data_IF_751751902145
#
_entry.id   IF_751751902145
#
_cell.length_a   1.000
_cell.length_b   1.000
_cell.length_c   1.000
_cell.angle_alpha   90.00
_cell.angle_beta   90.00
_cell.angle_gamma   90.00
#
_symmetry.space_group_name_H-M   'P 1'
#
loop_
_entity.id
_entity.type
_entity.pdbx_description
1 polymer ?
#
# COMPACT_ATOMS: atom_id res chain seq x y z
N UNK A 1 24.37 -21.23 -24.89
CA UNK A 1 25.37 -19.75 -25.58
C UNK A 1 26.25 -20.26 -25.47
N UNK A 2 27.08 -19.38 -26.23
CA UNK A 2 28.67 -20.00 -26.49
C UNK A 2 29.42 -18.33 -25.40
N UNK A 3 30.97 -18.36 -25.66
CA UNK A 3 31.58 -17.22 -24.41
C UNK A 3 31.18 -15.85 -25.58
N UNK A 4 31.51 -16.09 -26.94
CA UNK A 4 31.01 -14.78 -27.79
C UNK A 4 29.97 -14.02 -27.64
N UNK A 5 28.99 -14.94 -27.47
CA UNK A 5 28.09 -14.44 -27.74
C UNK A 5 27.25 -13.81 -26.43
N UNK A 6 28.00 -14.87 -24.87
CA UNK A 6 27.39 -13.37 -23.71
C UNK A 6 28.45 -12.49 -23.72
N UNK A 7 29.17 -12.32 -24.58
CA UNK A 7 30.50 -11.35 -23.93
C UNK A 7 29.84 -10.48 -25.20
N UNK A 8 29.88 -10.23 -26.53
CA UNK A 8 28.76 -9.36 -27.42
C UNK A 8 27.19 -9.30 -26.77
N UNK A 9 26.63 -10.09 -25.76
CA UNK A 9 25.45 -9.09 -24.88
C UNK A 9 25.76 -8.48 -23.93
N UNK A 10 26.83 -8.75 -23.20
CA UNK A 10 27.38 -7.91 -22.00
C UNK A 10 27.97 -7.04 -22.17
N UNK A 11 28.55 -6.75 -23.79
CA UNK A 11 29.20 -5.37 -24.28
C UNK A 11 28.45 -4.83 -24.87
N UNK A 12 27.64 -5.46 -25.86
CA UNK A 12 26.93 -4.51 -27.09
C UNK A 12 25.68 -4.37 -26.91
N UNK A 13 25.44 -5.36 -26.70
CA UNK A 13 23.43 -5.86 -26.30
C UNK A 13 22.83 -5.52 -24.78
N UNK A 14 23.30 -5.77 -23.84
CA UNK A 14 22.86 -5.37 -22.74
C UNK A 14 22.28 -3.75 -22.37
N UNK A 15 21.27 -3.64 -22.28
CA UNK A 15 21.14 -2.26 -22.14
C UNK A 15 20.57 -1.84 -20.60
N UNK A 16 21.68 -0.84 -20.12
CA UNK A 16 22.11 -0.80 -18.53
C UNK A 16 20.69 0.36 -18.24
N UNK A 17 19.68 -0.02 -18.40
CA UNK A 17 18.48 0.54 -17.76
C UNK A 17 17.99 0.19 -15.89
N UNK A 18 18.95 -1.07 -15.77
CA UNK A 18 18.67 -1.03 -14.42
C UNK A 18 20.25 -2.28 -13.96
N UNK A 19 20.87 -2.29 -12.56
CA UNK A 19 21.89 -2.89 -12.11
C UNK A 19 21.23 -4.70 -12.11
N UNK A 20 20.46 -5.15 -12.22
CA UNK A 20 19.92 -6.31 -12.27
C UNK A 20 20.57 -7.58 -13.22
N UNK A 21 20.63 -7.36 -14.20
CA UNK A 21 21.01 -8.03 -15.85
C UNK A 21 22.27 -8.26 -14.91
N UNK A 22 23.26 -7.58 -14.95
CA UNK A 22 24.85 -7.84 -14.70
C UNK A 22 25.32 -8.13 -13.26
N UNK A 23 24.16 -7.91 -12.51
CA UNK A 23 24.55 -8.87 -10.89
C UNK A 23 23.98 -10.08 -11.26
N UNK A 24 22.90 -10.57 -11.71
CA UNK A 24 22.58 -11.91 -11.84
C UNK A 24 23.18 -12.97 -12.89
N UNK A 25 24.10 -12.00 -14.17
CA UNK A 25 25.20 -12.98 -14.95
C UNK A 25 26.26 -12.93 -13.98
N UNK A 26 27.34 -12.11 -13.04
CA UNK A 26 27.79 -12.23 -12.45
C UNK A 26 27.84 -12.92 -11.02
N UNK A 27 26.75 -12.98 -10.90
CA UNK A 27 26.33 -14.00 -9.08
C UNK A 27 26.41 -15.14 -9.81
N UNK A 28 26.12 -15.66 -11.49
CA UNK A 28 26.06 -16.90 -11.77
C UNK A 28 27.49 -17.57 -12.37
N UNK A 29 28.18 -16.27 -13.05
CA UNK A 29 29.69 -17.02 -13.17
C UNK A 29 30.38 -17.26 -11.91
N UNK A 30 30.21 -16.28 -10.36
CA UNK A 30 30.70 -16.54 -9.17
C UNK A 30 30.81 -17.69 -8.72
N UNK A 31 29.29 -18.23 -8.91
CA UNK A 31 28.89 -19.99 -8.38
C UNK A 31 28.74 -20.88 -9.42
N UNK A 32 29.56 -20.86 -10.19
CA UNK A 32 30.30 -21.73 -11.11
C UNK A 32 28.60 -22.08 -12.17
N UNK A 33 27.79 -21.01 -12.47
CA UNK A 33 27.08 -21.33 -13.52
C UNK A 33 25.70 -21.44 -12.72
N UNK A 34 25.20 -21.83 -11.45
CA UNK A 34 24.14 -21.82 -10.76
C UNK A 34 24.29 -21.48 -9.68
N UNK A 35 23.04 -20.66 -9.63
CA UNK A 35 22.66 -19.62 -8.57
C UNK A 35 21.35 -20.01 -7.91
N UNK A 36 20.75 -20.23 -6.35
CA UNK A 36 19.36 -19.66 -6.60
C UNK A 36 18.51 -18.19 -6.38
N UNK A 37 17.39 -18.05 -6.86
CA UNK A 37 16.36 -17.23 -6.75
C UNK A 37 17.28 -16.08 -5.89
N UNK A 38 16.93 -16.75 -4.28
CA UNK A 38 17.37 -16.22 -2.96
C UNK A 38 18.54 -15.30 -3.23
N UNK A 39 19.44 -16.31 -3.79
CA UNK A 39 20.82 -15.81 -3.47
C UNK A 39 21.16 -14.61 -4.48
N UNK A 40 20.46 -14.91 -5.59
CA UNK A 40 20.97 -13.80 -6.69
C UNK A 40 19.96 -12.49 -6.07
N UNK A 41 18.27 -12.70 -5.11
CA UNK A 41 17.86 -11.51 -4.38
C UNK A 41 18.56 -10.96 -3.53
N UNK A 42 20.03 -11.79 -2.84
CA UNK A 42 20.05 -11.05 -1.86
C UNK A 42 21.66 -10.24 -2.27
N UNK A 43 22.28 -10.75 -3.67
CA UNK A 43 23.24 -9.76 -4.15
C UNK A 43 22.77 -8.47 -4.70
N UNK A 44 21.37 -8.32 -5.22
CA UNK A 44 20.40 -7.13 -5.59
C UNK A 44 20.97 -5.83 -4.41
N UNK A 45 20.59 -6.63 -3.06
CA UNK A 45 20.73 -6.14 -1.68
C UNK A 45 21.66 -5.32 -1.50
N UNK A 46 23.08 -5.65 -1.86
CA UNK A 46 24.32 -5.05 -1.60
C UNK A 46 24.72 -3.61 -3.02
N UNK A 47 23.68 -3.61 -3.99
CA UNK A 47 23.24 -2.16 -4.61
C UNK A 47 22.32 -1.23 -4.21
N UNK A 48 21.71 -1.36 -3.35
CA UNK A 48 20.56 -1.12 -2.76
C UNK A 48 21.02 0.51 -1.83
N UNK A 49 21.62 1.73 -2.40
CA UNK A 49 22.36 2.60 -1.83
C UNK A 49 21.15 2.91 -0.51
N UNK A 50 19.80 2.98 -0.89
CA UNK A 50 19.05 3.49 0.10
C UNK A 50 18.71 2.84 1.38
N UNK A 51 18.87 1.58 1.23
CA UNK A 51 19.02 0.46 1.83
C UNK A 51 20.09 0.33 2.60
N UNK A 52 21.27 0.74 2.53
CA UNK A 52 22.60 0.68 2.91
C UNK A 52 21.93 2.09 3.93
N UNK A 53 22.34 3.10 2.96
CA UNK A 53 22.00 4.32 4.06
C UNK A 53 20.97 4.22 5.15
N UNK A 54 19.83 3.53 4.83
CA UNK A 54 19.02 3.12 6.54
C UNK A 54 19.78 2.13 7.29
N UNK A 55 20.05 1.25 6.88
CA UNK A 55 21.09 0.63 8.12
C UNK A 55 21.90 1.47 8.63
N UNK A 56 22.93 2.21 8.09
CA UNK A 56 24.08 3.19 8.84
C UNK A 56 23.22 3.57 9.42
N UNK A 57 21.99 4.34 9.44
CA UNK A 57 21.20 5.13 10.70
C UNK A 57 20.80 4.34 11.76
N UNK A 58 20.60 2.98 11.44
CA UNK A 58 19.87 1.69 12.44
C UNK A 58 21.10 1.60 13.34
N UNK A 59 22.42 1.31 12.42
CA UNK A 59 23.95 0.95 13.04
C UNK A 59 23.88 2.08 13.70
N UNK A 60 23.79 3.58 13.97
CA UNK A 60 24.51 4.47 14.42
C UNK A 60 23.66 5.19 15.59
N UNK A 61 22.02 4.19 15.37
CA UNK A 61 21.01 4.47 16.53
C UNK A 61 21.43 3.37 17.52
N UNK A 62 20.19 2.49 17.29
CA UNK A 62 20.25 1.75 18.52
C UNK A 62 21.59 0.76 19.20
N UNK A 63 21.60 0.36 18.34
CA UNK A 63 23.39 -0.62 18.87
C UNK A 63 24.60 0.20 19.07
N UNK A 64 24.66 1.12 18.73
CA UNK A 64 25.98 1.78 18.69
C UNK A 64 25.44 2.45 20.33
N UNK A 65 24.64 3.19 20.83
CA UNK A 65 24.37 3.86 22.10
C UNK A 65 24.81 2.41 22.88
N UNK A 66 24.00 1.47 22.66
CA UNK A 66 23.88 0.24 23.71
C UNK A 66 25.11 0.04 24.07
N UNK A 67 26.09 -0.73 23.12
CA UNK A 67 27.38 -0.90 22.96
C UNK A 67 28.58 0.03 23.17
N UNK A 68 28.23 1.42 22.96
CA UNK A 68 29.32 1.97 23.65
C UNK A 68 28.87 2.28 25.19
N UNK A 69 27.66 2.27 25.55
CA UNK A 69 27.43 2.30 27.10
C UNK A 69 28.09 1.14 27.71
N UNK A 70 28.34 0.37 27.36
CA UNK A 70 28.95 -1.25 27.79
C UNK A 70 30.51 -1.10 27.60
N UNK A 71 30.72 -0.24 26.87
CA UNK A 71 32.41 -0.15 26.43
C UNK A 71 32.72 -1.72 25.66
N UNK A 72 31.78 -1.60 24.39
CA UNK A 72 32.07 -3.09 23.72
C UNK A 72 32.74 -2.54 22.63
N UNK A 73 32.34 -1.39 22.09
CA UNK A 73 32.97 -0.57 21.07
C UNK A 73 33.67 0.68 21.22
N UNK A 74 34.55 0.98 20.11
CA UNK A 74 34.83 2.08 19.92
C UNK A 74 34.39 3.15 18.91
N UNK A 75 33.94 4.12 18.56
CA UNK A 75 33.36 5.02 17.03
C UNK A 75 34.70 6.30 17.48
N UNK A 76 36.07 6.42 17.43
CA UNK A 76 36.65 7.39 17.56
C UNK A 76 37.21 7.79 16.39
N UNK A 77 37.20 6.69 15.28
CA UNK A 77 37.31 6.79 13.64
C UNK A 77 35.91 7.26 13.39
N UNK A 78 35.59 8.43 12.65
CA UNK A 78 34.24 8.46 11.94
C UNK A 78 33.93 7.73 10.98
N UNK A 79 32.90 6.89 10.88
CA UNK A 79 32.19 5.85 9.85
C UNK A 79 32.44 4.41 10.99
N UNK A 80 33.04 4.54 11.11
CA UNK A 80 34.03 2.71 11.37
C UNK A 80 33.17 2.51 13.31
N UNK A 81 32.92 1.16 13.24
CA UNK A 81 33.02 0.59 14.68
C UNK A 81 34.06 -0.34 14.95
N UNK A 82 34.53 -0.11 16.37
CA UNK A 82 35.65 -1.29 16.47
C UNK A 82 35.67 -1.65 17.64
N UNK A 83 35.53 -3.24 18.29
CA UNK A 83 35.32 -3.80 19.21
C UNK A 83 36.25 -3.31 20.12
N UNK A 84 35.89 -2.59 21.41
CA UNK A 84 37.30 -2.31 22.35
C UNK A 84 38.15 -3.08 23.41
N UNK A 85 38.59 -3.87 22.36
CA UNK A 85 39.06 -5.27 22.88
C UNK A 85 40.77 -5.70 22.33
N UNK A 86 42.04 -5.99 22.43
CA UNK A 86 42.64 -6.16 21.88
C UNK A 86 42.48 -7.58 20.69
N UNK A 87 42.17 -7.26 19.60
CA UNK A 87 41.36 -8.34 18.77
C UNK A 87 42.76 -8.52 17.76
N UNK A 88 43.61 -8.67 17.84
CA UNK A 88 45.13 -9.15 17.13
C UNK A 88 45.48 -10.50 18.38
N UNK A 89 45.32 -10.32 19.64
CA UNK A 89 45.11 -11.49 21.02
C UNK A 89 44.36 -12.45 20.94
N UNK A 90 43.13 -12.28 20.17
CA UNK A 90 42.32 -13.27 20.13
C UNK A 90 42.95 -14.53 19.24
N UNK A 91 42.79 -15.90 19.86
CA UNK A 91 42.93 -16.74 18.99
C UNK A 91 41.80 -17.23 18.03
N UNK A 92 41.85 -17.96 17.22
CA UNK A 92 40.83 -18.36 15.87
C UNK A 92 39.56 -19.20 16.69
N UNK A 93 40.17 -19.87 17.93
CA UNK A 93 39.04 -20.48 18.91
C UNK A 93 38.24 -19.62 19.45
N UNK A 94 38.81 -18.56 20.47
CA UNK A 94 38.07 -17.90 20.67
C UNK A 94 37.26 -16.78 19.99
N UNK A 95 37.40 -16.37 18.95
CA UNK A 95 37.17 -15.89 17.83
C UNK A 95 35.98 -16.37 17.53
N UNK A 96 35.62 -17.99 17.08
CA UNK A 96 35.01 -18.66 16.58
C UNK A 96 33.75 -18.91 17.70
N UNK A 97 34.32 -19.50 18.77
CA UNK A 97 33.64 -18.94 20.17
C UNK A 97 32.53 -18.11 20.36
N UNK A 98 33.14 -16.98 20.52
CA UNK A 98 31.90 -15.69 20.40
C UNK A 98 31.01 -15.58 19.25
N UNK A 99 32.27 -15.75 17.83
CA UNK A 99 30.56 -15.84 16.70
C UNK A 99 29.52 -16.47 17.39
N UNK A 100 29.95 -17.68 17.62
CA UNK A 100 28.78 -18.95 18.09
C UNK A 100 27.72 -18.86 18.71
N UNK A 101 28.13 -17.92 20.11
CA UNK A 101 27.58 -16.98 20.44
C UNK A 101 26.37 -15.91 20.26
N UNK A 102 27.15 -15.44 19.46
CA UNK A 102 26.15 -14.46 18.65
C UNK A 102 25.31 -14.85 17.65
N UNK A 103 25.46 -16.02 16.97
CA UNK A 103 24.73 -16.97 15.88
C UNK A 103 23.48 -17.62 16.76
N UNK A 104 23.91 -18.16 17.99
CA UNK A 104 22.98 -18.31 18.84
C UNK A 104 22.04 -17.71 19.61
N UNK A 105 22.34 -16.48 19.71
CA UNK A 105 21.25 -15.06 20.26
C UNK A 105 20.38 -14.84 18.95
N UNK A 106 21.20 -15.07 18.13
CA UNK A 106 20.10 -14.76 16.65
C UNK A 106 19.14 -15.43 16.31
N UNK A 107 19.33 -16.50 16.72
CA UNK A 107 18.55 -17.64 16.44
C UNK A 107 17.62 -17.79 17.37
N UNK A 108 17.85 -17.57 18.66
CA UNK A 108 16.87 -17.49 19.98
C UNK A 108 15.94 -16.38 19.46
N UNK A 109 16.45 -15.25 19.10
CA UNK A 109 15.84 -14.32 18.91
C UNK A 109 14.38 -14.30 18.05
N UNK A 110 15.17 -14.61 16.75
CA UNK A 110 14.50 -15.25 15.29
C UNK A 110 13.25 -16.29 15.74
N UNK A 111 13.68 -17.73 16.82
CA UNK A 111 13.15 -18.56 16.70
C UNK A 111 11.91 -17.68 17.72
N UNK A 112 12.29 -16.87 18.89
CA UNK A 112 10.71 -16.73 19.78
C UNK A 112 10.03 -15.53 18.72
N UNK A 113 10.52 -15.07 17.74
CA UNK A 113 9.55 -13.95 16.85
C UNK A 113 8.21 -14.68 16.36
N UNK A 114 6.93 -14.36 16.66
CA UNK A 114 5.30 -14.20 16.14
C UNK A 114 5.41 -13.62 14.86
N UNK A 115 6.10 -13.61 14.26
CA UNK A 115 5.63 -12.56 12.96
C UNK A 115 5.71 -13.44 12.16
N UNK A 116 5.40 -13.04 10.50
CA UNK A 116 5.52 -13.59 9.10
C UNK A 116 7.47 -14.00 8.98
N UNK A 117 7.87 -15.34 8.62
CA UNK A 117 9.27 -15.86 8.24
C UNK A 117 9.64 -14.25 7.80
N UNK A 118 10.73 -13.63 8.15
CA UNK A 118 11.81 -12.88 7.17
C UNK A 118 11.56 -11.05 7.89
N UNK A 119 10.54 -10.89 8.54
CA UNK A 119 10.49 -9.49 8.51
C UNK A 119 10.98 -9.25 10.01
N UNK A 120 12.07 -9.78 10.96
CA UNK A 120 12.66 -9.28 11.88
C UNK A 120 13.09 -7.78 12.02
N UNK A 121 12.45 -6.96 11.08
CA UNK A 121 12.71 -5.28 10.93
C UNK A 121 11.42 -4.66 11.75
N UNK A 122 10.72 -5.66 11.67
CA UNK A 122 9.63 -5.12 13.16
C UNK A 122 9.33 -5.29 14.34
N UNK A 123 9.68 -4.20 14.98
CA UNK A 123 9.80 -4.61 16.55
C UNK A 123 8.20 -4.58 17.13
N UNK A 124 7.35 -5.03 17.55
CA UNK A 124 6.03 -4.92 18.23
C UNK A 124 6.08 -3.88 19.09
N UNK A 125 6.75 -4.05 20.20
CA UNK A 125 7.14 -3.57 21.27
C UNK A 125 7.42 -1.51 21.07
N UNK A 126 7.76 -1.33 19.58
CA UNK A 126 7.65 0.65 19.24
C UNK A 126 5.74 0.65 19.24
N UNK A 127 5.08 0.43 20.37
CA UNK A 127 3.72 0.58 20.43
C UNK A 127 3.24 1.93 19.93
N UNK A 128 4.16 3.04 19.93
CA UNK A 128 4.27 4.63 19.09
C UNK A 128 4.06 4.95 17.92
N UNK A 129 5.01 3.60 17.08
CA UNK A 129 4.88 3.66 15.78
C UNK A 129 3.73 2.43 15.21
N UNK A 130 3.50 1.27 16.12
CA UNK A 130 2.95 0.30 15.27
C UNK A 130 1.86 0.34 15.42
N UNK A 131 1.16 0.88 16.14
CA UNK A 131 -0.17 1.48 16.55
C UNK A 131 -0.78 2.48 15.23
N UNK A 132 0.17 3.50 14.75
CA UNK A 132 0.21 4.55 14.07
C UNK A 132 0.17 3.58 12.16
N UNK A 133 1.18 2.85 12.49
CA UNK A 133 1.41 2.07 10.88
C UNK A 133 0.21 1.14 10.97
N UNK A 134 -0.07 0.68 11.60
CA UNK A 134 -1.42 -0.44 11.56
C UNK A 134 -2.50 0.46 10.87
N UNK A 135 -2.78 1.36 11.48
CA UNK A 135 -3.91 2.64 11.76
C UNK A 135 -3.64 3.20 9.90
N UNK A 136 -2.61 3.46 9.40
CA UNK A 136 -2.78 3.54 8.16
C UNK A 136 -2.68 3.00 7.18
N UNK A 137 -2.18 1.66 7.19
CA UNK A 137 -2.62 0.62 6.31
C UNK A 137 -3.61 0.12 6.53
N UNK A 138 -4.79 0.22 7.73
CA UNK A 138 -6.26 0.04 7.93
C UNK A 138 -7.12 0.70 7.05
N UNK A 139 -6.64 2.31 7.52
CA UNK A 139 -7.45 3.00 6.75
C UNK A 139 -6.86 3.35 4.90
N UNK A 140 -6.01 2.76 4.60
CA UNK A 140 -5.54 2.85 3.01
C UNK A 140 -6.52 1.26 2.99
N UNK A 141 -6.98 0.18 3.64
CA UNK A 141 -6.72 -0.68 3.17
C UNK A 141 -6.02 -1.87 2.78
N UNK A 142 -4.89 -1.64 2.76
CA UNK A 142 -3.48 -1.88 2.53
C UNK A 142 -3.41 -1.81 1.34
N UNK A 143 -3.87 -1.07 0.64
CA UNK A 143 -3.72 -0.47 -0.70
C UNK A 143 -2.47 0.64 -0.96
N UNK A 144 -2.02 1.10 -1.53
CA UNK A 144 -1.21 2.06 -2.23
C UNK A 144 -2.31 3.59 -2.57
N UNK A 145 -2.07 4.08 -1.99
CA UNK A 145 -2.81 5.87 -2.09
C UNK A 145 -2.64 6.54 -3.39
N UNK A 146 -1.07 5.82 -4.52
CA UNK A 146 -0.97 6.68 -5.32
C UNK A 146 -1.79 6.00 -6.41
N UNK A 147 -0.85 4.48 -6.26
CA UNK A 147 -1.46 3.73 -7.21
C UNK A 147 -2.57 2.60 -7.52
N UNK A 148 -3.06 2.62 -6.28
CA UNK A 148 -3.83 1.52 -5.83
C UNK A 148 -3.57 0.14 -5.37
N UNK A 149 -2.27 -0.09 -5.75
CA UNK A 149 -1.47 -1.53 -5.54
C UNK A 149 -2.07 -2.22 -4.30
N UNK A 150 -1.93 -3.16 -4.19
CA UNK A 150 -2.54 -4.20 -2.79
C UNK A 150 -1.06 -4.59 -2.21
N UNK A 151 -0.87 -4.22 -1.17
CA UNK A 151 0.07 -5.02 -0.04
C UNK A 151 0.15 -6.87 -0.48
N UNK A 152 -0.88 -7.52 -1.35
CA UNK A 152 -0.62 -8.73 -1.35
C UNK A 152 0.30 -8.92 -3.15
N UNK A 153 0.32 -7.62 -3.45
CA UNK A 153 0.77 -7.52 -5.09
C UNK A 153 2.14 -6.58 -4.81
N UNK A 154 2.66 -5.72 -4.14
CA UNK A 154 3.42 -5.57 -3.53
C UNK A 154 4.30 -5.04 -2.21
N UNK A 155 5.06 -5.08 -1.43
CA UNK A 155 5.55 -4.13 -0.34
C UNK A 155 4.93 -2.55 -0.14
N UNK A 156 3.84 -2.23 0.76
CA UNK A 156 3.38 -1.08 1.16
C UNK A 156 4.46 -0.88 2.14
N UNK A 157 4.45 1.01 2.14
CA UNK A 157 5.53 1.50 3.05
C UNK A 157 4.65 2.87 3.18
N UNK A 158 5.01 3.11 4.90
CA UNK A 158 4.27 4.61 5.54
C UNK A 158 5.32 5.60 4.77
N UNK A 159 4.79 6.20 4.20
CA UNK A 159 5.58 7.89 3.49
C UNK A 159 4.97 8.97 4.34
N UNK A 160 6.05 9.68 4.58
CA UNK A 160 5.30 11.07 5.21
C UNK A 160 4.83 12.24 4.24
N UNK A 161 3.58 12.55 3.75
CA UNK A 161 3.22 13.49 3.10
C UNK A 161 4.40 14.70 3.19
N UNK A 162 4.23 15.55 3.90
CA UNK A 162 5.41 16.50 4.10
C UNK A 162 6.56 15.51 4.92
N UNK A 163 7.91 15.75 4.16
CA UNK A 163 9.01 14.68 4.42
C UNK A 163 9.62 15.43 5.60
N UNK A 164 10.14 14.31 6.50
CA UNK A 164 11.51 14.65 7.79
C UNK A 164 12.14 15.96 7.54
N UNK A 165 12.49 15.60 6.28
CA UNK A 165 13.96 16.82 6.15
C UNK A 165 13.21 18.09 6.27
N UNK A 166 12.17 18.47 6.14
CA UNK A 166 11.33 19.26 5.95
C UNK A 166 10.07 19.88 6.93
N UNK A 167 10.12 18.82 7.98
CA UNK A 167 10.05 19.71 9.43
C UNK A 167 8.29 18.76 9.27
N UNK A 168 8.33 17.30 8.31
CA UNK A 168 6.96 16.74 8.69
C UNK A 168 6.91 15.90 9.53
N UNK A 169 5.62 16.22 10.14
CA UNK A 169 5.46 15.22 11.94
C UNK A 169 5.28 13.39 11.12
N UNK A 170 5.33 13.02 12.69
CA UNK A 170 4.83 11.41 12.36
C UNK A 170 3.23 11.43 13.10
N UNK A 171 2.85 12.26 12.70
CA UNK A 171 1.46 12.18 12.83
C UNK A 171 1.01 11.87 11.75
N UNK A 172 -0.61 10.84 12.11
CA UNK A 172 -1.46 9.69 11.43
C UNK A 172 -1.68 10.74 9.69
N UNK A 173 -2.33 12.25 10.38
CA UNK A 173 -2.43 13.03 9.22
C UNK A 173 -1.19 13.46 8.14
N UNK A 174 -0.06 13.49 8.88
CA UNK A 174 0.96 13.53 7.60
C UNK A 174 2.15 12.45 6.90
N UNK A 175 0.82 11.07 7.20
CA UNK A 175 0.97 9.58 7.06
C UNK A 175 0.63 9.06 5.36
N UNK A 176 0.86 8.26 4.60
CA UNK A 176 0.59 7.69 3.61
C UNK A 176 0.98 6.45 3.16
N UNK A 177 -0.18 5.42 2.82
CA UNK A 177 0.54 4.80 2.91
C UNK A 177 1.13 4.16 0.81
N UNK A 178 2.39 3.50 0.61
CA UNK A 178 2.78 4.04 -0.63
C UNK A 178 3.39 2.44 -1.09
N UNK A 179 3.43 2.15 -2.77
CA UNK A 179 3.82 0.91 -2.49
C UNK A 179 5.22 1.34 -3.32
N UNK A 180 6.37 0.71 -2.79
CA UNK A 180 8.08 0.31 -2.79
C UNK A 180 7.77 1.47 -3.55
N UNK A 181 7.25 1.58 -4.96
CA UNK A 181 7.08 2.14 -6.67
C UNK A 181 7.12 3.37 -6.21
N UNK A 182 5.92 3.89 -5.91
CA UNK A 182 5.34 5.74 -5.75
C UNK A 182 6.20 5.82 -5.20
N UNK A 183 6.43 4.96 -3.61
CA UNK A 183 7.12 6.05 -2.90
C UNK A 183 8.59 6.77 -2.90
N UNK A 184 9.48 5.75 -3.97
CA UNK A 184 10.93 5.89 -4.84
C UNK A 184 10.55 6.57 -5.70
N UNK A 185 9.32 7.20 -6.19
CA UNK A 185 9.09 8.18 -7.36
C UNK A 185 9.03 9.81 -6.70
N UNK A 186 8.03 9.65 -5.73
CA UNK A 186 7.99 11.03 -5.06
C UNK A 186 8.87 11.36 -4.93
N UNK A 187 9.93 10.84 -3.77
CA UNK A 187 11.28 11.71 -3.62
C UNK A 187 11.37 12.11 -2.50
N UNK A 188 11.91 13.25 -1.76
CA UNK A 188 12.00 14.25 -0.73
C UNK A 188 11.53 15.49 -1.14
N UNK A 189 11.32 15.86 -2.15
CA UNK A 189 10.62 16.97 -3.05
C UNK A 189 9.18 17.25 -3.38
N UNK A 190 8.51 16.11 -3.23
CA UNK A 190 7.10 16.36 -3.49
C UNK A 190 6.24 16.28 -2.22
N UNK A 191 5.49 16.83 -2.08
CA UNK A 191 4.51 17.43 -0.60
C UNK A 191 2.85 16.60 -0.69
N UNK A 192 2.59 15.84 -1.94
CA UNK A 192 1.10 15.51 -2.32
C UNK A 192 0.97 15.10 -1.55
N UNK A 193 -0.45 15.03 -0.89
CA UNK A 193 -1.32 14.30 0.02
C UNK A 193 -2.06 13.19 -1.08
N UNK A 194 -1.27 11.93 -1.52
CA UNK A 194 -1.97 10.71 -2.54
C UNK A 194 -3.00 10.13 -1.65
N UNK A 195 -3.57 10.49 -0.73
CA UNK A 195 -4.72 9.64 0.06
C UNK A 195 -5.98 10.22 -0.24
N UNK A 196 -5.93 11.88 -1.06
CA UNK A 196 -6.69 12.54 -1.44
C UNK A 196 -6.42 13.33 -2.42
N UNK A 197 -5.70 12.49 -3.89
CA UNK A 197 -5.44 12.79 -4.72
C UNK A 197 -6.86 13.47 -5.61
N UNK A 198 -7.14 14.84 -5.56
CA UNK A 198 -7.97 15.54 -5.49
C UNK A 198 -8.19 15.91 -4.12
N UNK A 199 -7.92 17.93 -3.89
CA UNK A 199 -8.82 18.27 -3.09
C UNK A 199 -10.01 18.06 -2.90
N UNK A 200 -10.89 18.59 -1.80
CA UNK A 200 -12.37 18.66 -1.81
C UNK A 200 -13.17 19.60 -2.88
N UNK A 201 -12.64 19.66 -3.87
CA UNK A 201 -13.30 20.25 -5.20
C UNK A 201 -15.20 20.31 -4.53
N UNK A 202 -15.64 21.34 -4.48
CA UNK A 202 -16.97 21.54 -3.90
C UNK A 202 -17.76 22.41 -5.15
N UNK A 203 -18.80 22.23 -5.94
CA UNK A 203 -19.83 22.75 -6.49
C UNK A 203 -20.81 23.22 -5.59
N UNK A 204 -20.68 24.29 -5.27
CA UNK A 204 -21.47 24.82 -4.85
C UNK A 204 -23.36 24.57 -5.37
N UNK A 205 -23.34 24.51 -6.44
CA UNK A 205 -24.89 24.54 -6.60
C UNK A 205 -24.99 23.15 -7.14
N UNK A 206 -24.39 21.96 -6.76
CA UNK A 206 -24.01 20.67 -7.22
C UNK A 206 -25.29 19.91 -5.70
N UNK A 207 -26.12 19.51 -5.76
CA UNK A 207 -26.92 18.38 -5.10
C UNK A 207 -26.29 17.57 -3.92
N UNK A 208 -25.28 16.89 -4.20
CA UNK A 208 -24.33 16.21 -4.49
C UNK A 208 -22.93 16.49 -3.88
N UNK A 209 -22.36 17.77 -3.32
CA UNK A 209 -21.97 18.76 -2.99
C UNK A 209 -22.41 18.99 -1.29
N UNK A 210 -23.76 19.47 -1.42
CA UNK A 210 -24.00 20.05 0.12
C UNK A 210 -25.17 18.86 0.14
N UNK A 211 -24.69 17.47 1.23
CA UNK A 211 -25.82 16.54 1.26
C UNK A 211 -26.48 17.08 2.41
N UNK A 212 -26.22 18.12 3.33
CA UNK A 212 -26.49 18.50 4.72
C UNK A 212 -26.86 17.36 5.45
N UNK A 213 -28.30 17.14 6.36
CA UNK A 213 -28.80 16.46 7.29
C UNK A 213 -29.39 14.75 6.35
N UNK A 214 -29.46 14.59 5.18
CA UNK A 214 -29.48 13.65 4.20
C UNK A 214 -28.33 12.49 4.26
N UNK A 215 -27.56 12.38 4.61
CA UNK A 215 -26.55 11.60 5.14
C UNK A 215 -26.66 10.19 6.19
N UNK A 216 -27.29 9.37 5.64
CA UNK A 216 -27.38 7.96 6.47
C UNK A 216 -26.34 7.33 6.94
N UNK A 217 -24.90 7.13 6.09
CA UNK A 217 -23.87 7.18 6.56
C UNK A 217 -22.79 7.32 5.40
N UNK A 218 -21.41 7.60 6.30
CA UNK A 218 -19.87 7.41 5.66
C UNK A 218 -18.87 6.80 5.90
N UNK A 219 -18.10 7.06 5.04
CA UNK A 219 -16.49 6.13 5.27
C UNK A 219 -15.56 6.89 4.30
N UNK A 220 -14.40 7.45 5.06
CA UNK A 220 -13.86 8.00 4.44
C UNK A 220 -14.09 9.31 3.82
N UNK A 221 -13.53 8.80 2.03
CA UNK A 221 -14.10 10.29 0.97
C UNK A 221 -15.50 9.73 0.53
N UNK A 222 -16.32 8.68 1.25
CA UNK A 222 -17.46 8.21 0.45
C UNK A 222 -18.80 8.59 1.52
N UNK A 223 -20.05 9.37 0.97
CA UNK A 223 -20.93 9.68 1.87
C UNK A 223 -22.43 8.42 1.06
N UNK A 224 -23.39 7.73 2.08
CA UNK A 224 -24.49 7.58 1.72
C UNK A 224 -26.01 8.16 1.41
N UNK A 225 -26.70 7.92 0.56
CA UNK A 225 -28.14 8.76 1.01
C UNK A 225 -29.24 7.78 0.45
N UNK A 226 -30.47 8.43 1.11
CA UNK A 226 -31.57 7.63 0.19
C UNK A 226 -31.55 8.36 -1.22
N UNK A 227 -31.93 7.71 -2.23
CA UNK A 227 -32.25 8.22 -3.46
C UNK A 227 -33.94 8.93 -3.06
N UNK A 228 -34.32 10.13 -3.82
CA UNK A 228 -35.42 10.73 -3.83
C UNK A 228 -36.51 10.02 -4.57
N UNK A 229 -35.98 9.54 -5.83
CA UNK A 229 -36.71 9.11 -6.49
C UNK A 229 -36.86 7.47 -6.60
N UNK A 230 -36.78 6.71 -5.75
CA UNK A 230 -36.28 5.31 -5.49
C UNK A 230 -36.73 4.41 -6.88
N UNK A 231 -36.01 3.37 -7.35
CA UNK A 231 -36.44 2.41 -8.50
C UNK A 231 -37.04 1.44 -7.59
N UNK A 232 -36.33 1.21 -6.31
CA UNK A 232 -37.34 0.20 -5.28
C UNK A 232 -37.50 0.73 -3.95
N UNK A 233 -37.90 0.28 -3.08
CA UNK A 233 -37.84 0.51 -1.96
C UNK A 233 -36.66 0.61 -1.27
N UNK A 234 -35.79 1.39 -0.38
CA UNK A 234 -34.30 1.76 0.52
C UNK A 234 -33.24 1.83 -0.82
N UNK A 235 -33.77 1.99 -2.26
CA UNK A 235 -32.35 2.51 -3.18
C UNK A 235 -31.55 4.20 -2.34
N UNK A 236 -30.31 3.66 -2.73
CA UNK A 236 -29.83 4.54 -2.28
C UNK A 236 -28.60 4.87 -3.03
N UNK A 237 -27.92 6.15 -2.70
CA UNK A 237 -26.86 6.46 -3.50
C UNK A 237 -25.82 6.82 -2.41
N UNK A 238 -24.40 6.13 -3.23
CA UNK A 238 -22.72 6.05 -2.93
C UNK A 238 -22.17 7.24 -3.25
N UNK A 239 -22.02 8.25 -2.72
CA UNK A 239 -21.36 9.37 -3.50
C UNK A 239 -20.35 9.73 -2.87
N UNK A 240 -19.08 10.10 -4.04
CA UNK A 240 -17.70 10.25 -3.30
C UNK A 240 -17.87 12.04 -2.67
N UNK A 241 -17.21 12.45 -2.36
CA UNK A 241 -17.37 13.72 -1.41
C UNK A 241 -16.82 14.55 -2.44
N UNK A 242 -15.46 14.33 -3.37
CA UNK A 242 -15.13 15.12 -4.16
C UNK A 242 -16.00 15.29 -5.50
N UNK A 243 -16.06 16.60 -5.63
CA UNK A 243 -17.08 16.69 -6.91
C UNK A 243 -16.58 16.02 -8.19
N UNK A 244 -16.88 15.28 -8.89
CA UNK A 244 -16.34 14.34 -9.93
C UNK A 244 -17.35 14.35 -11.14
N UNK A 245 -16.85 14.33 -12.22
CA UNK A 245 -18.22 13.97 -12.97
C UNK A 245 -18.15 12.29 -13.42
N UNK A 246 -17.06 12.03 -13.48
CA UNK A 246 -16.96 10.35 -14.37
C UNK A 246 -16.19 9.37 -13.25
N UNK A 247 -16.37 8.05 -13.28
CA UNK A 247 -16.14 7.06 -12.41
C UNK A 247 -14.51 6.89 -12.57
N UNK A 248 -13.92 7.69 -14.08
CA UNK A 248 -12.50 7.05 -14.34
C UNK A 248 -11.52 8.59 -13.72
N UNK A 249 -12.42 9.60 -13.12
CA UNK A 249 -11.99 10.38 -12.48
C UNK A 249 -11.80 9.81 -10.94
N UNK A 250 -12.26 9.08 -10.11
CA UNK A 250 -11.70 7.96 -8.80
C UNK A 250 -10.45 7.85 -8.63
N UNK A 251 -10.14 8.66 -7.43
CA UNK A 251 -8.88 7.87 -7.29
C UNK A 251 -9.28 6.27 -6.60
N UNK A 252 -8.30 5.55 -6.90
CA UNK A 252 -8.30 3.88 -6.07
C UNK A 252 -8.74 4.40 -4.53
N UNK A 253 -8.43 5.11 -3.89
CA UNK A 253 -8.79 5.01 -2.12
C UNK A 253 -10.58 5.47 -2.59
N UNK A 254 -10.86 6.64 -3.42
CA UNK A 254 -12.41 6.97 -3.58
C UNK A 254 -13.24 6.00 -4.18
N UNK A 255 -12.88 5.13 -5.44
CA UNK A 255 -13.44 3.92 -5.75
C UNK A 255 -13.33 2.97 -4.76
N UNK A 256 -12.33 2.42 -3.84
CA UNK A 256 -12.39 1.22 -2.95
C UNK A 256 -13.97 1.84 -1.88
N UNK A 257 -13.32 2.97 -1.15
CA UNK A 257 -14.23 3.82 0.15
C UNK A 257 -15.97 4.01 -0.59
N UNK A 258 -16.11 4.07 -1.35
CA UNK A 258 -17.40 3.66 -2.58
C UNK A 258 -17.82 2.56 -2.54
N UNK A 259 -16.99 1.61 -2.81
CA UNK A 259 -17.68 -0.28 -2.97
C UNK A 259 -17.74 -0.70 -1.54
N UNK A 260 -16.98 -0.29 -0.55
CA UNK A 260 -16.63 -0.73 0.77
C UNK A 260 -17.76 -0.01 1.33
N UNK A 261 -18.26 1.27 1.31
CA UNK A 261 -19.76 1.69 1.86
C UNK A 261 -20.63 1.24 1.21
N UNK A 262 -20.55 0.90 -0.25
CA UNK A 262 -21.80 0.26 -1.06
C UNK A 262 -22.09 -1.33 0.04
N UNK A 263 -20.83 -2.18 0.22
CA UNK A 263 -20.98 -3.32 1.15
C UNK A 263 -21.59 -3.36 2.35
N UNK A 264 -21.31 -2.37 3.04
CA UNK A 264 -21.51 -1.77 4.43
C UNK A 264 -23.31 -1.80 4.52
N UNK A 265 -23.64 -0.85 3.57
CA UNK A 265 -25.41 -0.24 3.78
C UNK A 265 -25.83 -1.56 2.75
N UNK A 266 -25.27 -2.10 2.29
CA UNK A 266 -25.89 -3.51 1.58
C UNK A 266 -26.68 -4.75 2.66
N UNK A 267 -26.22 -4.82 3.41
CA UNK A 267 -25.87 -5.47 4.53
C UNK A 267 -26.71 -5.30 5.93
N UNK A 268 -26.42 -4.35 5.99
CA UNK A 268 -27.48 -3.10 6.72
C UNK A 268 -29.15 -3.33 6.18
N UNK A 269 -29.00 -2.95 4.89
CA UNK A 269 -30.13 -2.89 4.12
C UNK A 269 -31.05 -4.13 3.63
N UNK A 270 -29.80 -5.65 4.26
CA UNK A 270 -30.43 -7.10 4.55
C UNK A 270 -30.80 -7.27 6.14
N UNK A 271 -30.20 -6.38 6.80
CA UNK A 271 -30.70 -6.77 8.32
C UNK A 271 -32.16 -6.03 8.45
N UNK A 272 -32.05 -4.69 7.91
CA UNK A 272 -33.91 -4.18 8.30
C UNK A 272 -34.85 -5.07 7.51
N UNK A 273 -35.12 -5.44 6.11
CA UNK A 273 -35.40 -5.81 5.06
C UNK A 273 -34.96 -7.47 4.74
N UNK A 274 -35.20 -8.26 5.72
CA UNK A 274 -35.02 -9.67 5.21
C UNK A 274 -35.79 -9.94 3.57
N UNK A 275 -36.69 -9.31 2.90
CA UNK A 275 -37.40 -9.83 1.67
C UNK A 275 -35.94 -9.35 0.15
N UNK A 276 -35.01 -8.47 0.79
CA UNK A 276 -33.84 -8.03 -0.01
C UNK A 276 -32.98 -9.36 -0.57
N UNK A 277 -33.39 -10.11 -1.62
CA UNK A 277 -32.56 -11.13 -1.87
C UNK A 277 -31.75 -10.70 -3.10
N UNK A 278 -31.37 -9.38 -3.69
CA UNK A 278 -30.93 -9.16 -5.16
C UNK A 278 -30.31 -7.47 -4.38
N UNK A 279 -29.54 -7.26 -5.45
CA UNK A 279 -29.59 -5.69 -5.59
C UNK A 279 -28.84 -5.46 -7.32
N UNK A 280 -29.81 -4.56 -7.92
CA UNK A 280 -28.46 -3.64 -8.66
C UNK A 280 -27.76 -2.83 -8.55
N UNK A 281 -26.47 -2.95 -8.88
CA UNK A 281 -25.47 -1.86 -8.61
C UNK A 281 -24.99 -1.34 -9.93
N UNK A 282 -24.60 0.09 -9.89
CA UNK A 282 -24.11 0.25 -11.23
C UNK A 282 -23.78 2.24 -10.69
N UNK A 283 -23.17 2.49 -12.09
CA UNK A 283 -23.18 3.91 -12.16
C UNK A 283 -23.45 4.30 -13.73
N UNK A 284 -24.33 5.86 -13.73
CA UNK A 284 -24.22 6.46 -14.92
C UNK A 284 -23.34 7.79 -15.11
N UNK A 285 -22.50 7.64 -16.81
CA UNK A 285 -21.46 7.99 -16.80
C UNK A 285 -21.71 9.13 -18.09
N UNK A 286 -22.25 10.22 -18.17
CA UNK A 286 -22.54 10.74 -18.64
C UNK A 286 -23.85 11.58 -19.11
N UNK A 287 -24.56 12.23 -19.70
CA UNK A 287 -25.79 12.60 -20.15
C UNK A 287 -26.65 11.57 -20.57
N UNK A 288 -25.91 11.14 -21.71
CA UNK A 288 -26.28 10.19 -22.86
C UNK A 288 -26.56 8.46 -22.00
N UNK A 289 -26.19 8.56 -20.81
CA UNK A 289 -26.22 7.45 -19.89
C UNK A 289 -27.24 7.21 -18.69
N UNK A 290 -28.00 8.79 -18.87
CA UNK A 290 -28.94 9.08 -17.76
C UNK A 290 -28.32 9.58 -16.38
N UNK A 291 -27.38 10.05 -16.83
CA UNK A 291 -26.82 10.92 -15.86
C UNK A 291 -27.25 12.27 -15.24
N UNK A 292 -27.98 12.30 -14.54
CA UNK A 292 -29.31 13.87 -14.31
C UNK A 292 -27.72 14.42 -13.59
N UNK A 293 -28.00 14.44 -12.22
CA UNK A 293 -26.90 15.29 -11.48
C UNK A 293 -25.44 14.54 -11.76
N UNK A 294 -24.34 15.83 -12.70
CA UNK A 294 -23.12 15.74 -12.74
C UNK A 294 -22.25 15.67 -11.62
N UNK A 295 -22.58 14.46 -10.98
CA UNK A 295 -21.35 14.59 -9.57
C UNK A 295 -21.86 12.64 -9.47
N UNK A 296 -20.19 11.97 -9.93
CA UNK A 296 -20.41 10.88 -9.65
C UNK A 296 -21.08 10.05 -9.14
N UNK A 297 -21.79 8.72 -8.76
CA UNK A 297 -22.75 8.32 -7.35
C UNK A 297 -23.35 6.89 -8.00
N UNK A 298 -22.56 6.11 -7.33
CA UNK A 298 -23.27 4.29 -7.40
C UNK A 298 -24.43 4.37 -7.32
N UNK A 299 -25.37 4.06 -7.82
CA UNK A 299 -27.01 3.73 -7.70
C UNK A 299 -26.25 2.22 -7.04
N UNK A 300 -27.45 1.96 -5.82
CA UNK A 300 -27.38 0.71 -4.76
C UNK A 300 -28.99 0.30 -4.97
N UNK A 301 -29.72 -0.29 -6.04
CA UNK A 301 -31.19 -0.84 -5.65
C UNK A 301 -31.26 -2.14 -4.79
N UNK A 302 -31.59 -2.32 -3.97
CA UNK A 302 -32.42 -3.38 -3.41
C UNK A 302 -33.19 -3.96 -4.65
N UNK A 303 -33.34 -5.45 -4.63
CA UNK A 303 -34.22 -6.44 -4.94
C UNK A 303 -34.90 -7.38 -4.55
N UNK A 304 -36.31 -7.92 -4.79
CA UNK A 304 -37.07 -8.64 -3.86
C UNK A 304 -37.85 -9.62 -4.58
N UNK A 305 -38.02 -10.77 -4.14
CA UNK A 305 -38.84 -11.70 -5.26
C UNK A 305 -40.19 -10.67 -5.73
N UNK A 306 -40.06 -11.27 -7.15
CA UNK A 306 -41.51 -10.42 -7.85
C UNK A 306 -41.69 -8.92 -8.17
N UNK A 307 -40.64 -8.14 -8.10
CA UNK A 307 -40.50 -6.52 -7.88
C UNK A 307 -40.31 -6.50 -9.30
N UNK A 308 -40.37 -7.05 -10.37
CA UNK A 308 -40.42 -7.06 -11.81
C UNK A 308 -41.06 -8.22 -12.60
N UNK A 309 -41.50 -8.52 -13.39
CA UNK A 309 -42.45 -9.55 -14.10
C UNK A 309 -41.21 -10.78 -14.54
N UNK A 310 -40.09 -10.34 -15.36
CA UNK A 310 -39.23 -11.04 -15.58
C UNK A 310 -37.48 -10.06 -15.26
N UNK A 311 -36.83 -10.65 -14.13
CA UNK A 311 -35.87 -9.67 -13.75
C UNK A 311 -34.74 -10.64 -14.98
N UNK A 312 -34.96 -11.47 -16.01
CA UNK A 312 -33.97 -12.01 -17.16
C UNK A 312 -33.42 -10.40 -17.47
N UNK A 313 -31.94 -10.39 -18.20
CA UNK A 313 -32.06 -9.22 -18.55
C UNK A 313 -31.05 -8.32 -17.72
N UNK A 314 -31.51 -7.68 -16.29
CA UNK A 314 -31.41 -7.13 -15.75
C UNK A 314 -30.88 -5.54 -15.76
N UNK A 315 -29.39 -5.44 -15.76
CA UNK A 315 -28.93 -4.32 -16.20
C UNK A 315 -29.56 -3.35 -17.78
N UNK A 316 -29.74 -4.59 -18.75
CA UNK A 316 -30.02 -4.53 -20.12
C UNK A 316 -31.26 -3.53 -20.10
N UNK A 317 -32.37 -3.55 -19.08
CA UNK A 317 -33.21 -3.14 -19.29
C UNK A 317 -33.27 -1.33 -19.42
N UNK A 318 -31.60 -0.67 -19.18
CA UNK A 318 -31.18 0.20 -19.68
C UNK A 318 -31.76 0.65 -21.26
N UNK A 319 -32.18 -0.25 -22.19
CA UNK A 319 -32.86 -0.20 -23.77
C UNK A 319 -33.79 -1.21 -23.32
N UNK A 320 -34.90 -0.61 -23.05
CA UNK A 320 -35.77 -2.04 -22.52
C UNK A 320 -36.16 -2.87 -23.54
N UNK A 321 -35.91 -2.87 -24.87
CA UNK A 321 -36.23 -3.34 -25.71
C UNK A 321 -34.91 -4.43 -26.03
N UNK A 322 -34.10 -4.44 -25.34
CA UNK A 322 -32.72 -5.24 -25.67
C UNK A 322 -33.37 -5.90 -24.16
N UNK A 323 -33.86 -5.86 -23.39
CA UNK A 323 -33.83 -6.58 -22.05
C UNK A 323 -33.32 -8.01 -22.18
N UNK A 324 -34.47 -8.28 -22.82
CA UNK A 324 -34.96 -10.05 -22.75
C UNK A 324 -33.84 -10.37 -24.23
N UNK A 325 -33.43 -11.50 -23.79
CA UNK A 325 -32.46 -12.46 -24.69
C UNK A 325 -32.42 -14.17 -23.96
#
# INVERSE_FOLDING_TARGET
MNFENLRKFLTKQMRMNHIYQPVVIRTLLEKNGVSSVRDIAREFLSYDEAQVEYYIRIAKKYPKETLLKHGVIDTSERGFFRLNLDFEKLSESERNELVEICNNKIREYIGNYKGIIGDYRYNPDDLSSSSIRYLVLKLANGHCALCGASIKDTPIDIDHIIPRSQGGSNDITNLQALCFRCNRAKRDRDKTDFRNLGEETKDTKCPFCNLDHRILDAYNSASCIRDNFPVTENHSLIIPKRHILTVSELSTNELQDVFLLAKKVKSELRLIDSKIEGFNIGFNEGQVAGQTIPHVHLHLIPRRFGDVSNPRGGIRGVIPNKADY
#
